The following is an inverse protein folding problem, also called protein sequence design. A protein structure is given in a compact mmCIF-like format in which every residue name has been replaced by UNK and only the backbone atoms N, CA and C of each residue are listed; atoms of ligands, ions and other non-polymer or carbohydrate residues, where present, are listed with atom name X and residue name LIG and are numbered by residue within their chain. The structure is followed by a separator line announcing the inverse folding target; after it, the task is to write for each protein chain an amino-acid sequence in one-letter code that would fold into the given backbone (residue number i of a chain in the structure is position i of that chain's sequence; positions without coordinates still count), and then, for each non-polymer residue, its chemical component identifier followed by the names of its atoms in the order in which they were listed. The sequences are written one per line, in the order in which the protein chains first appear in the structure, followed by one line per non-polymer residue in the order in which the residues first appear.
data_IF_927814766905
#
_entry.id   IF_927814766905
#
_cell.length_a   1.000
_cell.length_b   1.000
_cell.length_c   1.000
_cell.angle_alpha   90.00
_cell.angle_beta   90.00
_cell.angle_gamma   90.00
#
_symmetry.space_group_name_H-M   'P 1'
#
loop_
_entity.id
_entity.type
_entity.pdbx_description
1 polymer ?
#
# COMPACT_ATOMS: atom_id res chain seq x y z
N UNK A 1 -72.71 -4.19 -39.88
CA UNK A 1 -72.52 -2.47 -39.69
C UNK A 1 -70.92 -2.66 -38.84
N UNK A 2 -69.68 -3.32 -39.52
CA UNK A 2 -68.65 -2.62 -38.26
C UNK A 2 -66.98 -2.88 -39.46
N UNK A 3 -67.22 -2.17 -40.48
CA UNK A 3 -66.29 -2.36 -41.41
C UNK A 3 -65.82 -1.28 -42.74
N UNK A 4 -66.89 -0.50 -42.34
CA UNK A 4 -66.48 0.76 -42.85
C UNK A 4 -66.35 2.57 -42.43
N UNK A 5 -66.29 2.18 -40.92
CA UNK A 5 -65.60 3.36 -39.99
C UNK A 5 -63.82 2.84 -39.82
N UNK A 6 -63.24 2.05 -40.02
CA UNK A 6 -61.93 2.41 -40.51
C UNK A 6 -61.00 2.77 -41.06
N UNK A 7 -61.15 2.94 -41.94
CA UNK A 7 -60.61 3.44 -43.54
C UNK A 7 -60.76 5.41 -43.38
N UNK A 8 -61.50 5.97 -42.81
CA UNK A 8 -61.38 7.00 -42.41
C UNK A 8 -60.59 7.78 -41.20
N UNK A 9 -60.31 6.88 -40.45
CA UNK A 9 -59.35 7.31 -39.46
C UNK A 9 -57.61 7.38 -39.43
N UNK A 10 -57.56 6.38 -41.05
CA UNK A 10 -55.73 6.58 -41.48
C UNK A 10 -55.75 7.35 -42.05
N UNK A 11 -56.19 8.55 -42.50
CA UNK A 11 -55.89 9.61 -43.65
C UNK A 11 -55.78 10.88 -42.82
N UNK A 12 -56.40 11.37 -41.36
CA UNK A 12 -55.96 11.91 -40.48
C UNK A 12 -54.44 12.12 -40.03
N UNK A 13 -53.92 10.99 -39.80
CA UNK A 13 -52.59 10.94 -39.06
C UNK A 13 -51.25 11.07 -40.03
N UNK A 14 -51.73 11.59 -40.92
CA UNK A 14 -50.48 11.74 -42.33
C UNK A 14 -50.24 13.50 -43.07
N UNK A 15 -50.79 13.86 -42.33
CA UNK A 15 -50.89 15.39 -42.81
C UNK A 15 -50.26 16.84 -41.58
N UNK A 16 -49.87 15.81 -40.47
CA UNK A 16 -49.21 17.05 -39.56
C UNK A 16 -47.67 16.58 -39.27
N UNK A 17 -47.03 16.63 -40.46
CA UNK A 17 -45.33 16.14 -40.73
C UNK A 17 -44.34 17.49 -41.26
N UNK A 18 -45.09 18.35 -40.60
CA UNK A 18 -44.21 19.64 -41.29
C UNK A 18 -44.54 21.02 -40.71
N UNK A 19 -43.60 21.15 -39.59
CA UNK A 19 -43.34 22.44 -38.36
C UNK A 19 -42.59 22.17 -37.33
N UNK A 20 -41.60 22.74 -36.92
CA UNK A 20 -40.33 22.45 -35.29
C UNK A 20 -39.21 21.28 -36.00
N UNK A 21 -38.58 21.48 -36.76
CA UNK A 21 -37.03 21.43 -36.91
C UNK A 21 -36.77 22.91 -35.63
N UNK A 22 -36.63 22.61 -34.47
CA UNK A 22 -35.35 22.66 -34.20
C UNK A 22 -34.20 22.49 -34.23
N UNK A 23 -33.25 23.30 -35.14
CA UNK A 23 -32.18 22.80 -35.18
C UNK A 23 -31.52 22.27 -34.06
N UNK A 24 -30.38 20.94 -33.86
CA UNK A 24 -29.78 20.78 -32.49
C UNK A 24 -28.99 21.66 -32.49
N UNK A 25 -29.21 22.49 -31.02
CA UNK A 25 -28.32 23.48 -30.56
C UNK A 25 -26.61 22.94 -30.74
N UNK A 26 -26.10 23.13 -31.63
CA UNK A 26 -24.56 22.19 -31.76
C UNK A 26 -24.38 22.27 -30.31
N UNK A 27 -24.10 21.42 -29.59
CA UNK A 27 -23.34 21.02 -28.42
C UNK A 27 -21.69 21.44 -29.00
N UNK A 28 -21.44 22.79 -28.29
CA UNK A 28 -20.40 23.38 -28.88
C UNK A 28 -19.52 22.64 -28.30
N UNK A 29 -18.63 21.58 -28.84
CA UNK A 29 -17.31 21.02 -28.56
C UNK A 29 -16.90 21.46 -27.24
N UNK A 30 -16.88 20.90 -25.95
CA UNK A 30 -16.21 21.69 -24.91
C UNK A 30 -14.94 22.10 -25.52
N UNK A 31 -14.80 23.41 -25.31
CA UNK A 31 -13.62 23.99 -25.56
C UNK A 31 -12.21 23.08 -25.60
N UNK A 32 -11.82 22.59 -26.62
CA UNK A 32 -10.68 21.82 -26.92
C UNK A 32 -9.50 22.60 -25.94
N UNK A 33 -9.06 21.57 -25.26
CA UNK A 33 -8.35 21.74 -23.94
C UNK A 33 -6.90 21.84 -24.10
N UNK A 34 -6.29 22.72 -24.14
CA UNK A 34 -5.19 23.93 -24.63
C UNK A 34 -4.22 22.77 -23.33
N UNK A 35 -3.85 21.90 -23.68
CA UNK A 35 -2.76 21.09 -22.94
C UNK A 35 -1.09 22.27 -23.38
N UNK A 36 -0.75 22.47 -21.46
CA UNK A 36 0.29 23.30 -21.75
C UNK A 36 1.54 22.36 -20.73
N UNK A 37 2.50 23.15 -21.28
CA UNK A 37 3.91 22.54 -20.24
C UNK A 37 4.00 24.01 -19.84
N UNK A 38 3.99 24.31 -18.10
CA UNK A 38 4.91 25.54 -17.80
C UNK A 38 6.41 24.90 -16.57
N UNK A 39 7.16 25.39 -16.23
CA UNK A 39 8.32 25.11 -15.73
C UNK A 39 8.59 26.60 -15.08
N UNK A 40 8.15 26.09 -13.79
CA UNK A 40 8.29 26.65 -12.44
C UNK A 40 9.87 26.58 -11.91
N UNK A 41 10.56 27.89 -11.18
CA UNK A 41 11.93 27.65 -10.59
C UNK A 41 11.19 28.15 -9.14
N UNK A 42 12.15 26.69 -8.22
CA UNK A 42 11.48 27.19 -6.88
C UNK A 42 12.67 27.42 -6.08
N UNK A 43 12.56 28.01 -4.35
CA UNK A 43 13.70 27.66 -3.40
C UNK A 43 14.15 26.60 -3.35
N UNK A 44 14.90 26.41 -2.30
CA UNK A 44 15.24 24.61 -2.24
C UNK A 44 14.40 24.41 -1.08
N UNK A 45 14.03 22.99 -1.42
CA UNK A 45 13.11 22.21 -0.36
C UNK A 45 13.85 20.83 -0.26
N UNK A 46 13.74 20.00 0.83
CA UNK A 46 13.70 18.36 1.31
C UNK A 46 12.77 17.41 1.75
N UNK A 47 11.89 18.99 1.69
CA UNK A 47 9.87 18.16 2.07
C UNK A 47 9.27 18.19 0.76
N UNK A 48 8.29 17.45 0.80
CA UNK A 48 7.27 17.79 -0.29
C UNK A 48 5.67 17.02 0.09
N UNK A 49 5.02 17.90 -0.30
CA UNK A 49 3.64 17.64 0.31
C UNK A 49 2.75 18.28 -0.92
N UNK A 50 1.79 16.91 -1.27
CA UNK A 50 1.18 17.06 -2.55
C UNK A 50 -0.25 16.91 -1.89
N UNK A 51 -1.19 17.49 -2.50
CA UNK A 51 -2.57 17.68 -2.07
C UNK A 51 -3.46 17.96 -3.13
N UNK A 52 -4.24 16.87 -3.57
CA UNK A 52 -5.76 16.58 -5.06
C UNK A 52 -5.25 15.69 -6.09
N UNK A 53 -6.30 15.34 -6.68
CA UNK A 53 -6.26 14.67 -7.77
C UNK A 53 -5.11 14.97 -8.96
N UNK A 54 -3.95 14.91 -9.00
CA UNK A 54 -2.75 14.49 -9.78
C UNK A 54 -1.51 13.33 -9.82
N UNK A 55 -1.10 13.38 -11.18
CA UNK A 55 -0.10 12.71 -11.09
C UNK A 55 1.35 13.11 -10.88
N UNK A 56 2.42 12.61 -9.96
CA UNK A 56 3.93 13.34 -9.62
C UNK A 56 4.63 12.51 -9.85
N UNK A 57 5.39 12.92 -10.29
CA UNK A 57 7.03 12.41 -10.65
C UNK A 57 8.06 13.03 -9.56
N UNK A 58 8.51 12.20 -8.86
CA UNK A 58 9.71 12.98 -8.05
C UNK A 58 11.46 12.48 -7.84
N UNK A 59 12.22 13.60 -8.54
CA UNK A 59 13.78 13.54 -8.65
C UNK A 59 14.44 13.83 -7.73
N UNK A 60 15.68 13.28 -7.58
CA UNK A 60 16.86 13.82 -6.62
C UNK A 60 18.01 13.82 -7.43
N UNK A 61 18.91 14.64 -6.96
CA UNK A 61 20.06 14.69 -7.49
C UNK A 61 20.50 16.12 -8.33
N UNK A 62 19.41 16.89 -8.59
CA UNK A 62 19.14 18.56 -8.93
C UNK A 62 19.67 19.52 -8.29
N UNK A 63 20.63 20.01 -8.71
CA UNK A 63 21.15 21.46 -8.26
C UNK A 63 20.30 22.53 -8.03
N UNK A 64 19.20 22.50 -9.25
CA UNK A 64 18.73 23.90 -9.42
C UNK A 64 17.00 23.48 -9.20
N UNK A 65 16.62 23.48 -7.97
CA UNK A 65 15.07 22.65 -7.63
C UNK A 65 14.59 23.93 -8.72
N UNK A 66 13.26 22.83 -9.71
CA UNK A 66 12.24 23.08 -10.12
C UNK A 66 10.95 22.17 -10.10
N UNK A 67 10.34 22.96 -10.45
CA UNK A 67 9.15 22.17 -11.39
C UNK A 67 8.26 22.06 -12.82
N UNK A 68 7.89 21.14 -13.42
CA UNK A 68 7.43 21.24 -14.53
C UNK A 68 6.13 20.53 -14.46
N UNK A 69 5.15 21.47 -14.66
CA UNK A 69 3.61 21.30 -14.46
C UNK A 69 3.16 20.84 -16.42
N UNK A 70 2.65 19.42 -16.49
CA UNK A 70 1.78 19.85 -18.03
C UNK A 70 0.27 19.29 -17.08
N UNK A 71 -0.99 19.83 -18.52
CA UNK A 71 -2.27 19.58 -18.51
C UNK A 71 -2.76 20.99 -18.69
N UNK A 72 -3.95 20.56 -19.01
CA UNK A 72 -5.03 21.90 -19.69
C UNK A 72 -4.33 23.55 -18.81
N UNK A 73 -4.72 24.38 -19.37
CA UNK A 73 -4.19 25.53 -18.78
C UNK A 73 -4.98 26.43 -17.44
N UNK A 74 -6.64 26.10 -17.44
CA UNK A 74 -7.03 26.07 -16.45
C UNK A 74 -6.96 25.91 -15.53
N UNK A 75 -6.78 24.14 -15.64
CA UNK A 75 -6.59 23.58 -14.50
C UNK A 75 -5.12 23.78 -13.44
N UNK A 76 -4.29 24.29 -14.54
CA UNK A 76 -2.66 24.63 -14.02
C UNK A 76 -3.00 25.52 -13.18
N UNK A 77 -3.89 26.65 -13.79
CA UNK A 77 -3.70 28.26 -13.08
C UNK A 77 -4.34 28.13 -11.48
N UNK A 78 -5.08 26.78 -11.57
CA UNK A 78 -5.67 26.09 -10.08
C UNK A 78 -4.60 25.80 -9.03
N UNK A 79 -3.56 25.06 -9.90
CA UNK A 79 -2.77 24.24 -9.00
C UNK A 79 -1.57 25.56 -8.01
N UNK A 80 -1.80 25.45 -6.78
CA UNK A 80 -0.88 26.31 -5.94
C UNK A 80 0.30 25.57 -5.47
N UNK A 81 1.43 26.35 -5.95
CA UNK A 81 3.14 25.79 -5.44
C UNK A 81 3.78 27.46 -4.94
N UNK A 82 4.05 26.66 -3.55
CA UNK A 82 4.65 27.31 -2.89
C UNK A 82 5.95 26.53 -1.96
N UNK A 83 6.74 27.61 -1.75
CA UNK A 83 7.84 26.66 -0.81
C UNK A 83 7.84 27.86 0.40
N UNK A 84 7.58 26.72 1.38
CA UNK A 84 7.80 27.08 2.83
C UNK A 84 8.67 26.00 3.85
N UNK A 85 9.47 27.04 5.08
CA UNK A 85 10.11 25.88 5.86
C UNK A 85 10.92 24.36 5.24
N UNK A 86 11.47 24.69 4.26
CA UNK A 86 11.86 23.52 2.83
C UNK A 86 10.95 22.55 2.73
N UNK A 87 9.81 23.07 2.63
CA UNK A 87 8.46 22.02 2.25
C UNK A 87 8.11 22.47 0.88
N UNK A 88 8.42 21.99 -0.10
CA UNK A 88 7.17 22.16 -1.16
C UNK A 88 5.74 22.10 -1.07
N UNK A 89 4.77 22.84 -0.98
CA UNK A 89 3.57 23.36 -0.93
C UNK A 89 2.87 22.92 -2.57
N UNK A 90 2.52 21.35 -2.87
CA UNK A 90 1.33 21.42 -3.94
C UNK A 90 0.26 21.20 -4.13
N UNK A 91 -0.61 22.21 -4.18
CA UNK A 91 -2.19 22.15 -3.52
C UNK A 91 -3.27 22.16 -4.79
N UNK A 92 -3.70 21.12 -5.76
CA UNK A 92 -4.81 21.29 -6.40
C UNK A 92 -6.19 21.64 -5.75
N UNK A 93 -7.08 22.64 -5.93
CA UNK A 93 -8.68 22.50 -5.49
C UNK A 93 -9.14 21.45 -5.79
N UNK A 94 -10.13 21.37 -4.90
CA UNK A 94 -11.38 20.81 -4.39
C UNK A 94 -12.48 20.58 -5.83
N UNK A 95 -12.62 20.06 -6.82
CA UNK A 95 -13.09 19.81 -7.69
C UNK A 95 -12.36 19.55 -9.18
N UNK A 96 -11.10 19.75 -8.92
CA UNK A 96 -10.19 19.85 -10.31
C UNK A 96 -9.02 18.61 -9.95
N UNK A 97 -9.01 18.60 -10.91
CA UNK A 97 -8.72 18.52 -12.07
C UNK A 97 -9.88 18.48 -13.29
N UNK A 98 -10.85 19.98 -13.85
CA UNK A 98 -12.19 19.65 -14.53
C UNK A 98 -11.73 19.26 -16.55
N UNK A 99 -10.82 19.56 -17.06
CA UNK A 99 -10.55 19.53 -17.89
C UNK A 99 -9.54 18.66 -18.67
N UNK A 100 -8.70 18.07 -17.82
CA UNK A 100 -8.24 16.86 -18.14
C UNK A 100 -6.85 16.57 -16.82
N UNK A 101 -5.81 15.48 -17.14
CA UNK A 101 -4.94 15.14 -16.20
C UNK A 101 -3.87 16.13 -15.60
N UNK A 102 -3.55 16.27 -14.44
CA UNK A 102 -2.49 17.48 -14.12
C UNK A 102 -1.50 16.25 -14.01
N UNK A 103 -0.39 16.83 -14.63
CA UNK A 103 0.65 15.98 -14.47
C UNK A 103 2.06 17.12 -13.64
N UNK A 104 2.80 16.14 -12.90
CA UNK A 104 3.57 17.49 -11.84
C UNK A 104 5.09 16.43 -11.89
N UNK A 105 6.15 17.65 -11.83
CA UNK A 105 7.48 16.75 -12.13
C UNK A 105 8.47 17.85 -11.45
N UNK A 106 8.96 17.15 -10.23
CA UNK A 106 9.21 17.62 -9.13
C UNK A 106 10.28 17.41 -9.24
N UNK A 107 11.56 18.22 -9.04
CA UNK A 107 12.63 18.74 -9.08
C UNK A 107 13.54 18.84 -8.00
N UNK A 108 14.35 18.01 -7.12
CA UNK A 108 14.99 18.83 -5.78
C UNK A 108 16.47 17.96 -5.77
N UNK A 109 17.52 18.44 -4.94
CA UNK A 109 18.31 18.03 -4.67
C UNK A 109 18.80 16.68 -3.48
N UNK A 110 17.54 16.75 -2.41
CA UNK A 110 17.44 16.22 -1.78
C UNK A 110 16.20 15.47 -1.46
N UNK A 111 15.52 14.79 -1.04
CA UNK A 111 13.91 14.17 -0.43
C UNK A 111 14.31 13.61 0.82
N UNK A 112 14.13 14.42 1.83
CA UNK A 112 13.95 13.82 3.65
C UNK A 112 11.80 12.91 3.93
N UNK A 113 11.52 13.99 3.14
CA UNK A 113 9.77 13.27 3.26
C UNK A 113 8.87 13.34 2.23
N UNK A 114 7.98 12.65 2.08
CA UNK A 114 7.58 12.88 0.91
C UNK A 114 5.62 12.66 1.68
N UNK A 115 4.66 13.83 1.58
CA UNK A 115 3.48 13.76 1.88
C UNK A 115 2.56 13.91 1.25
N UNK A 116 1.73 12.69 0.86
CA UNK A 116 0.71 13.22 -0.40
C UNK A 116 -1.12 12.69 0.13
N UNK A 117 -1.63 13.96 -0.19
CA UNK A 117 -3.13 13.19 0.31
C UNK A 117 -4.14 13.89 -1.14
N UNK A 118 -4.76 12.34 -1.71
CA UNK A 118 -5.80 12.38 -2.66
C UNK A 118 -5.35 12.63 -3.84
N UNK A 119 -4.04 12.05 -4.28
CA UNK A 119 -3.27 12.00 -5.22
C UNK A 119 -3.25 10.53 -6.16
N UNK A 120 -3.28 10.86 -7.36
CA UNK A 120 -3.37 9.31 -7.91
C UNK A 120 -2.69 8.68 -8.62
N UNK A 121 -1.46 9.18 -8.79
CA UNK A 121 -0.04 8.37 -9.08
C UNK A 121 1.23 8.63 -8.49
N UNK A 122 1.71 8.51 -7.90
CA UNK A 122 3.24 8.98 -7.42
C UNK A 122 4.72 7.85 -8.33
N UNK A 123 5.20 8.45 -8.98
CA UNK A 123 6.56 7.89 -9.34
C UNK A 123 7.81 8.69 -8.94
N UNK A 124 9.08 7.83 -8.57
CA UNK A 124 10.39 8.03 -8.52
C UNK A 124 11.30 6.92 -8.57
N UNK A 125 11.91 6.53 -9.80
CA UNK A 125 12.19 6.02 -10.20
C UNK A 125 13.90 5.70 -10.03
N UNK A 126 14.60 6.78 -9.14
CA UNK A 126 16.09 6.64 -9.34
C UNK A 126 16.32 7.34 -8.04
N UNK A 127 15.61 7.47 -6.93
CA UNK A 127 15.26 8.02 -5.53
C UNK A 127 17.15 8.05 -4.69
N UNK A 128 17.82 8.85 -4.79
CA UNK A 128 18.83 8.55 -3.79
C UNK A 128 18.57 9.24 -2.21
N UNK A 129 18.31 8.97 -1.61
CA UNK A 129 17.80 9.60 -0.12
C UNK A 129 18.61 8.46 1.21
N UNK A 130 19.07 9.51 2.03
CA UNK A 130 20.14 8.75 3.46
C UNK A 130 18.64 8.37 4.27
N UNK A 131 17.87 9.49 4.36
CA UNK A 131 16.59 8.87 5.07
C UNK A 131 15.13 9.59 4.04
N UNK A 132 14.16 8.78 4.50
CA UNK A 132 12.56 9.14 3.55
C UNK A 132 11.70 8.93 4.79
N UNK A 133 11.31 9.72 5.00
CA UNK A 133 9.79 9.47 5.61
C UNK A 133 8.32 9.85 4.43
N UNK A 134 8.02 8.59 4.63
CA UNK A 134 6.58 8.53 3.41
C UNK A 134 5.24 9.06 4.63
N UNK A 135 4.62 9.59 3.92
CA UNK A 135 2.95 9.68 4.52
C UNK A 135 1.59 9.63 3.02
N UNK A 136 0.98 8.51 3.14
CA UNK A 136 -0.11 8.73 2.34
C UNK A 136 -1.51 8.57 2.81
N UNK A 137 -2.58 9.55 2.30
CA UNK A 137 -3.70 9.39 2.26
C UNK A 137 -4.76 9.33 1.44
N UNK A 138 -5.16 8.37 1.11
CA UNK A 138 -6.32 7.97 0.10
C UNK A 138 -5.68 8.41 -1.22
N UNK A 139 -3.85 8.27 -1.15
CA UNK A 139 -3.00 7.93 -2.59
C UNK A 139 -3.30 6.81 -3.65
N UNK A 140 -3.30 6.78 -4.62
CA UNK A 140 -3.68 5.42 -5.35
C UNK A 140 -2.43 4.57 -5.99
N UNK A 141 -2.20 5.04 -6.83
CA UNK A 141 -0.51 4.23 -6.87
C UNK A 141 1.07 4.74 -6.69
N UNK A 142 1.23 4.11 -5.73
CA UNK A 142 3.10 4.52 -5.88
C UNK A 142 4.47 3.83 -6.00
N UNK A 143 5.15 4.21 -6.77
CA UNK A 143 6.15 3.73 -7.18
C UNK A 143 7.19 4.34 -7.01
N UNK A 144 7.99 3.76 -5.90
CA UNK A 144 9.36 4.82 -5.49
C UNK A 144 10.45 3.67 -5.59
N UNK A 145 11.81 3.91 -6.13
CA UNK A 145 12.86 2.82 -6.76
C UNK A 145 14.36 3.98 -6.43
N UNK A 146 15.58 3.25 -6.17
CA UNK A 146 16.69 3.65 -6.36
C UNK A 146 17.45 3.41 -5.12
N UNK A 147 17.92 4.13 -4.22
CA UNK A 147 18.55 3.90 -3.08
C UNK A 147 18.47 4.54 -1.87
N UNK A 148 16.89 3.82 -1.24
CA UNK A 148 15.92 4.47 -0.45
C UNK A 148 15.65 4.28 1.11
N UNK A 149 16.84 5.03 2.28
CA UNK A 149 16.54 5.11 3.03
C UNK A 149 15.26 5.67 3.95
N UNK A 150 14.60 4.44 3.86
CA UNK A 150 13.31 4.41 4.22
C UNK A 150 12.80 4.58 5.50
N UNK A 151 12.89 5.19 6.48
CA UNK A 151 12.53 5.62 7.75
C UNK A 151 11.13 5.37 8.41
N UNK A 152 10.40 5.78 7.98
CA UNK A 152 9.00 5.85 8.30
C UNK A 152 7.89 5.58 7.03
N UNK A 153 7.24 4.88 6.58
CA UNK A 153 5.53 4.00 5.99
C UNK A 153 4.46 4.63 6.97
N UNK A 154 3.84 5.70 6.35
CA UNK A 154 2.54 5.96 7.03
C UNK A 154 1.41 6.15 5.95
N UNK A 155 0.22 5.43 5.97
CA UNK A 155 -0.13 4.76 5.01
C UNK A 155 -1.76 4.91 5.52
N UNK A 156 -2.48 5.80 5.23
CA UNK A 156 -4.08 5.61 5.34
C UNK A 156 -5.03 5.69 4.33
N UNK A 157 -5.86 4.51 4.25
CA UNK A 157 -6.84 4.33 3.33
C UNK A 157 -6.77 3.26 1.97
N UNK A 158 -6.90 3.36 0.81
CA UNK A 158 -6.58 2.25 -0.19
C UNK A 158 -5.30 2.83 -0.98
N UNK A 159 -4.52 1.55 -1.84
CA UNK A 159 -3.60 2.53 -2.67
C UNK A 159 -2.77 0.78 -2.91
N UNK A 160 -2.48 1.28 -4.23
CA UNK A 160 -0.85 0.28 -4.40
C UNK A 160 0.58 0.74 -4.51
N UNK A 161 1.26 0.17 -3.30
CA UNK A 161 2.37 0.99 -2.83
C UNK A 161 3.22 0.05 -3.38
N UNK A 162 4.47 0.39 -4.09
CA UNK A 162 5.91 -0.67 -4.16
C UNK A 162 7.09 0.59 -4.16
N UNK A 163 7.65 0.29 -3.31
CA UNK A 163 9.13 0.60 -3.17
C UNK A 163 9.97 0.14 -3.02
N UNK A 164 11.14 -0.11 -3.83
CA UNK A 164 12.24 -0.72 -4.38
C UNK A 164 13.20 -0.37 -3.54
N UNK A 165 14.86 -1.10 -3.57
CA UNK A 165 15.90 -0.72 -3.20
C UNK A 165 15.90 0.04 -2.03
N UNK A 166 15.33 -0.23 -0.97
CA UNK A 166 15.32 0.23 0.47
C UNK A 166 16.38 -0.26 1.15
N UNK A 167 17.21 0.28 2.22
CA UNK A 167 18.25 0.19 3.11
C UNK A 167 18.00 1.06 4.01
N UNK A 168 16.85 0.49 4.82
CA UNK A 168 16.70 1.20 6.08
C UNK A 168 17.53 0.97 7.70
N UNK A 169 17.65 1.78 8.24
CA UNK A 169 18.37 1.55 9.69
C UNK A 169 17.32 1.29 10.90
N UNK A 170 15.70 1.73 10.96
CA UNK A 170 14.93 1.86 11.61
C UNK A 170 13.49 2.26 11.17
N UNK A 171 12.78 1.34 10.48
CA UNK A 171 12.02 1.35 9.31
C UNK A 171 10.72 1.17 10.98
N UNK A 172 9.84 2.04 10.72
CA UNK A 172 8.58 2.10 11.21
C UNK A 172 7.45 1.89 9.73
N UNK A 173 5.94 0.86 10.21
CA UNK A 173 5.04 0.90 9.50
C UNK A 173 4.05 1.21 9.82
N UNK A 174 2.68 1.85 9.60
CA UNK A 174 1.62 2.08 10.09
C UNK A 174 0.75 2.16 8.53
N UNK A 175 -0.27 1.16 8.82
CA UNK A 175 -1.17 1.04 7.70
C UNK A 175 -2.76 0.83 8.17
N UNK A 176 -3.18 1.93 7.51
CA UNK A 176 -4.44 1.25 7.93
C UNK A 176 -5.58 1.41 6.53
N UNK A 177 -6.71 1.06 6.85
CA UNK A 177 -8.01 0.78 5.44
C UNK A 177 -7.24 -0.10 4.67
N UNK A 178 -7.61 -0.67 3.55
CA UNK A 178 -6.72 -1.36 2.63
C UNK A 178 -5.52 -0.98 1.83
N UNK A 179 -4.86 -1.18 2.27
CA UNK A 179 -3.56 -1.09 1.61
C UNK A 179 -3.00 -1.77 0.85
N UNK A 180 -1.85 -1.90 -0.11
CA UNK A 180 -1.38 -3.33 -0.71
C UNK A 180 0.15 -2.63 -0.92
N UNK A 181 0.85 -2.83 -0.14
CA UNK A 181 2.29 -2.53 0.07
C UNK A 181 3.14 -3.89 -0.22
N UNK A 182 4.34 -3.38 -1.26
CA UNK A 182 5.42 -4.13 -1.28
C UNK A 182 6.44 -3.55 -1.24
N UNK A 183 7.27 -4.19 0.01
CA UNK A 183 8.65 -3.27 -0.33
C UNK A 183 9.57 -4.09 -0.57
N UNK A 184 10.90 -3.84 -1.00
CA UNK A 184 12.07 -4.84 -1.83
C UNK A 184 13.27 -4.04 -1.48
N UNK A 185 14.29 -4.80 -0.59
CA UNK A 185 15.73 -3.86 -0.16
C UNK A 185 16.08 -5.09 1.15
N UNK A 186 17.11 -4.29 2.24
CA UNK A 186 17.03 -4.78 3.19
C UNK A 186 16.54 -3.47 4.53
N UNK A 187 16.09 -4.13 5.60
CA UNK A 187 15.60 -3.34 6.44
C UNK A 187 15.52 -3.92 7.97
N UNK A 188 16.01 -3.18 8.53
CA UNK A 188 16.07 -3.04 10.00
C UNK A 188 14.53 -2.51 10.56
N UNK A 189 13.56 -3.20 10.16
CA UNK A 189 12.01 -3.28 10.74
C UNK A 189 11.67 -3.47 12.14
N UNK A 190 11.51 -2.03 12.72
CA UNK A 190 11.27 -2.03 14.60
C UNK A 190 9.63 -2.45 14.90
N UNK A 191 9.10 -1.87 14.05
CA UNK A 191 7.63 -1.62 14.40
C UNK A 191 6.66 -2.07 13.06
N UNK A 192 5.87 -2.57 13.19
CA UNK A 192 4.68 -2.70 12.28
C UNK A 192 3.11 -2.49 13.15
N UNK A 193 2.73 -1.77 12.65
CA UNK A 193 1.26 -1.35 12.92
C UNK A 193 0.20 -2.00 11.64
N UNK A 194 -0.75 -2.81 11.89
CA UNK A 194 -1.56 -2.91 10.36
C UNK A 194 -3.27 -2.53 10.90
N UNK A 195 -3.76 -2.25 10.43
CA UNK A 195 -5.12 -2.32 10.84
C UNK A 195 -6.46 -1.54 9.42
N UNK A 196 -7.47 -2.92 9.79
CA UNK A 196 -7.79 -2.92 8.29
C UNK A 196 -7.64 -4.53 7.45
N UNK A 197 -8.18 -4.05 6.22
CA UNK A 197 -7.83 -5.23 4.67
C UNK A 197 -6.59 -5.03 4.52
N UNK A 198 -5.48 -4.18 5.18
CA UNK A 198 -4.20 -3.97 4.76
C UNK A 198 -3.59 -5.36 4.27
N UNK A 199 -2.44 -5.38 3.36
CA UNK A 199 -1.48 -6.34 3.40
C UNK A 199 -0.69 -5.69 3.22
N UNK A 200 0.62 -6.48 3.09
CA UNK A 200 2.20 -6.41 3.38
C UNK A 200 2.88 -7.43 3.13
N UNK A 201 4.10 -7.10 2.45
CA UNK A 201 4.73 -7.86 1.66
C UNK A 201 6.31 -7.10 2.05
N UNK A 202 7.26 -7.41 2.17
CA UNK A 202 9.14 -7.46 3.03
C UNK A 202 9.79 -8.49 3.10
N UNK A 203 10.51 -8.83 2.00
CA UNK A 203 11.78 -9.88 2.23
C UNK A 203 13.04 -9.21 2.33
N UNK A 204 13.57 -9.52 3.28
CA UNK A 204 14.90 -9.37 4.09
C UNK A 204 15.01 -8.38 5.20
N UNK A 205 14.09 -9.09 6.09
CA UNK A 205 14.00 -8.11 7.08
C UNK A 205 15.40 -8.81 7.91
N UNK A 206 16.36 -7.31 9.07
CA UNK A 206 17.16 -7.75 9.45
C UNK A 206 17.17 -6.52 10.46
N UNK A 207 16.62 -6.99 11.66
CA UNK A 207 16.60 -6.25 13.22
C UNK A 207 16.83 -7.15 14.57
N UNK A 208 17.17 -6.47 15.39
CA UNK A 208 17.69 -7.41 16.51
C UNK A 208 16.20 -7.74 17.85
N UNK A 209 14.99 -6.76 17.16
CA UNK A 209 13.56 -6.10 17.72
C UNK A 209 12.61 -6.29 16.93
N UNK A 210 11.81 -7.25 16.62
CA UNK A 210 10.36 -6.52 15.36
C UNK A 210 9.46 -6.23 16.25
N UNK A 211 8.29 -5.87 16.36
CA UNK A 211 7.14 -5.77 17.21
C UNK A 211 5.79 -5.79 16.04
N UNK A 212 4.81 -6.60 16.11
CA UNK A 212 4.10 -6.95 15.20
C UNK A 212 2.59 -6.80 16.06
N UNK A 213 1.80 -5.61 15.46
CA UNK A 213 0.30 -5.54 15.99
C UNK A 213 -0.75 -5.48 14.56
N UNK A 214 -1.10 -6.33 14.46
CA UNK A 214 -2.31 -6.25 13.16
C UNK A 214 -3.72 -7.06 13.70
N UNK A 215 -4.50 -5.98 13.15
CA UNK A 215 -6.24 -6.65 13.01
C UNK A 215 -7.00 -6.22 12.68
N UNK A 216 -8.09 -6.99 12.46
CA UNK A 216 -8.84 -6.92 11.42
C UNK A 216 -8.32 -8.17 10.38
N UNK A 217 -9.03 -8.04 9.15
CA UNK A 217 -8.00 -8.39 7.97
C UNK A 217 -6.74 -8.64 7.48
N UNK A 218 -5.53 -7.88 8.39
CA UNK A 218 -4.53 -7.48 8.22
C UNK A 218 -3.59 -8.60 7.79
N UNK A 219 -2.95 -8.78 6.42
CA UNK A 219 -2.03 -9.57 5.91
C UNK A 219 -0.59 -8.98 5.94
N UNK A 220 0.21 -10.04 6.54
CA UNK A 220 1.83 -9.50 6.97
C UNK A 220 2.36 -10.92 6.27
N UNK A 221 3.24 -10.46 5.23
CA UNK A 221 4.11 -11.47 4.99
C UNK A 221 5.82 -10.93 4.78
N UNK A 222 6.52 -11.74 6.07
CA UNK A 222 7.86 -11.14 6.37
C UNK A 222 8.84 -12.69 5.96
N UNK A 223 10.33 -12.21 5.53
CA UNK A 223 10.92 -12.97 5.45
C UNK A 223 12.73 -12.17 6.01
N UNK A 224 13.62 -13.10 6.79
CA UNK A 224 14.69 -12.86 6.56
C UNK A 224 15.38 -13.29 8.37
N UNK A 225 15.89 -12.41 9.00
CA UNK A 225 16.19 -12.94 10.46
C UNK A 225 16.30 -11.89 11.43
N UNK A 226 15.44 -11.81 12.56
CA UNK A 226 15.19 -11.31 13.89
C UNK A 226 15.76 -12.03 14.88
N UNK A 227 15.96 -10.91 16.53
CA UNK A 227 16.87 -11.67 17.57
C UNK A 227 15.76 -11.86 18.08
N UNK A 228 14.39 -11.27 18.56
CA UNK A 228 14.14 -10.81 18.78
C UNK A 228 12.24 -10.33 18.55
N UNK A 229 11.14 -11.53 18.32
CA UNK A 229 9.68 -11.09 17.77
C UNK A 229 8.51 -11.26 18.42
N UNK A 230 7.95 -10.30 18.08
CA UNK A 230 6.73 -9.82 19.48
C UNK A 230 5.69 -9.50 18.29
N UNK A 231 4.33 -10.86 18.27
CA UNK A 231 3.20 -10.69 17.40
C UNK A 231 2.23 -10.24 18.44
N UNK A 232 1.23 -9.53 18.27
CA UNK A 232 -0.10 -9.70 18.40
C UNK A 232 -1.02 -9.70 17.53
N UNK A 233 -2.11 -10.70 17.05
CA UNK A 233 -2.63 -10.42 15.85
C UNK A 233 -4.71 -10.51 16.53
N UNK A 234 -5.58 -9.83 15.98
CA UNK A 234 -6.67 -9.82 16.54
C UNK A 234 -7.34 -9.82 15.00
N UNK A 235 -8.81 -10.51 15.77
CA UNK A 235 -9.71 -10.65 14.66
C UNK A 235 -9.11 -11.85 13.83
N UNK A 236 -9.37 -11.63 12.48
CA UNK A 236 -8.88 -12.21 10.86
C UNK A 236 -7.57 -11.95 10.43
N UNK A 237 -6.65 -11.41 11.65
CA UNK A 237 -5.07 -11.05 10.58
C UNK A 237 -4.41 -12.52 10.46
N UNK A 238 -3.26 -11.94 9.92
CA UNK A 238 -2.62 -13.03 9.30
C UNK A 238 -1.34 -12.87 9.37
N UNK A 239 -0.44 -13.26 9.94
CA UNK A 239 0.99 -12.63 9.82
C UNK A 239 1.86 -14.37 9.20
N UNK A 240 2.14 -14.34 8.27
CA UNK A 240 3.33 -14.98 7.54
C UNK A 240 5.01 -15.27 7.58
N UNK A 241 5.04 -15.63 8.90
CA UNK A 241 6.68 -15.62 9.11
C UNK A 241 7.22 -16.75 9.08
N UNK A 242 6.76 -17.85 8.27
CA UNK A 242 7.39 -19.06 8.07
C UNK A 242 9.20 -18.77 7.61
N UNK A 243 9.19 -17.41 7.06
CA UNK A 243 10.87 -17.49 6.52
C UNK A 243 11.23 -16.60 6.89
N UNK A 244 11.09 -15.81 8.11
CA UNK A 244 11.39 -14.72 9.05
C UNK A 244 12.06 -16.14 9.86
N UNK A 245 12.84 -16.28 10.45
CA UNK A 245 13.86 -16.61 11.47
C UNK A 245 14.28 -15.94 12.55
N UNK A 246 13.44 -16.07 13.54
CA UNK A 246 13.61 -16.02 14.87
C UNK A 246 14.27 -16.65 16.14
N UNK A 247 15.04 -15.87 16.73
CA UNK A 247 15.82 -16.35 17.62
C UNK A 247 15.10 -16.29 19.17
N UNK A 248 14.25 -15.62 19.47
CA UNK A 248 13.02 -15.43 20.38
C UNK A 248 11.93 -15.09 19.35
N UNK A 249 11.14 -15.61 20.22
CA UNK A 249 9.32 -15.19 19.80
C UNK A 249 8.26 -15.26 20.85
N UNK A 250 7.70 -14.37 21.25
CA UNK A 250 6.46 -13.91 21.85
C UNK A 250 5.15 -13.68 20.85
N UNK A 251 4.41 -14.66 21.03
CA UNK A 251 2.88 -14.29 20.23
C UNK A 251 1.87 -14.62 20.49
N UNK A 252 1.03 -13.48 20.54
CA UNK A 252 0.13 -13.86 20.52
C UNK A 252 -1.60 -13.88 19.96
N UNK A 253 -2.40 -14.36 19.85
CA UNK A 253 -3.40 -14.49 18.60
C UNK A 253 -5.00 -14.27 19.65
N UNK A 254 -5.82 -14.33 18.89
CA UNK A 254 -6.91 -13.68 19.31
C UNK A 254 -8.13 -13.88 18.29
N UNK A 255 -9.18 -14.28 18.34
CA UNK A 255 -10.02 -13.97 17.35
C UNK A 255 -9.99 -15.69 16.62
N UNK A 256 -9.68 -15.02 15.24
CA UNK A 256 -10.25 -15.94 14.43
C UNK A 256 -8.42 -16.10 13.28
N UNK A 257 -7.57 -15.34 14.46
CA UNK A 257 -6.39 -14.65 13.59
C UNK A 257 -5.12 -15.91 13.36
N UNK A 258 -3.76 -16.00 12.64
CA UNK A 258 -3.31 -17.27 12.21
C UNK A 258 -1.51 -16.44 12.22
N UNK A 259 -0.88 -17.29 12.87
CA UNK A 259 0.37 -16.63 13.14
C UNK A 259 1.50 -17.89 12.74
N UNK A 260 1.74 -17.83 11.47
CA UNK A 260 3.31 -18.70 11.27
C UNK A 260 4.66 -18.30 11.66
N UNK A 261 5.38 -19.06 12.21
CA UNK A 261 6.23 -18.60 12.94
C UNK A 261 7.72 -19.72 12.52
N UNK A 262 8.93 -19.25 12.85
CA UNK A 262 9.61 -20.12 12.50
C UNK A 262 10.73 -19.99 13.89
N UNK A 263 11.19 -20.55 14.91
CA UNK A 263 11.87 -20.23 15.88
C UNK A 263 13.08 -20.78 16.57
N UNK A 264 14.29 -20.37 16.55
CA UNK A 264 15.21 -21.27 17.00
C UNK A 264 15.52 -21.40 18.18
N UNK A 265 15.34 -20.63 19.48
CA UNK A 265 15.69 -20.96 20.66
C UNK A 265 14.77 -20.72 21.71
N UNK A 266 14.13 -19.85 21.68
CA UNK A 266 13.22 -19.66 22.43
C UNK A 266 11.86 -19.66 21.83
N UNK A 267 10.35 -19.98 22.13
CA UNK A 267 9.26 -19.69 21.90
C UNK A 267 8.36 -19.54 22.96
N UNK A 268 7.77 -18.53 22.87
CA UNK A 268 5.90 -17.98 24.14
C UNK A 268 4.91 -17.94 23.18
N UNK A 269 4.11 -18.80 23.04
CA UNK A 269 2.72 -18.86 22.46
C UNK A 269 1.58 -18.46 23.70
N UNK A 270 0.43 -17.55 23.01
CA UNK A 270 -0.94 -17.94 23.53
C UNK A 270 -1.62 -17.71 22.33
N UNK A 271 -2.23 -18.71 22.28
CA UNK A 271 -3.08 -18.87 21.25
C UNK A 271 -4.78 -18.71 22.27
N UNK A 272 -5.70 -18.35 21.47
CA UNK A 272 -6.98 -17.73 22.46
C UNK A 272 -8.27 -17.66 21.44
N UNK A 273 -9.75 -17.42 21.96
CA UNK A 273 -10.82 -18.06 21.20
C UNK A 273 -11.06 -19.07 20.13
N UNK A 274 -10.40 -18.45 18.67
CA UNK A 274 -10.63 -19.89 17.65
C UNK A 274 -9.47 -19.60 16.49
N UNK A 275 -8.14 -19.31 17.61
CA UNK A 275 -7.09 -19.08 16.91
C UNK A 275 -5.91 -19.70 16.78
N UNK A 276 -5.10 -19.36 15.81
CA UNK A 276 -4.05 -20.95 15.12
C UNK A 276 -2.56 -20.37 15.42
N UNK A 277 -1.85 -20.67 16.26
CA UNK A 277 -0.28 -20.66 15.88
C UNK A 277 0.00 -22.35 15.09
N UNK A 278 0.99 -21.51 14.02
CA UNK A 278 1.86 -22.43 13.57
C UNK A 278 3.04 -22.53 13.42
N UNK A 279 3.87 -23.93 13.95
CA UNK A 279 5.53 -23.28 13.65
C UNK A 279 6.10 -24.27 13.21
N UNK A 280 7.71 -23.95 12.22
CA UNK A 280 8.14 -24.37 11.23
C UNK A 280 9.18 -25.40 11.60
N UNK A 281 9.49 -24.40 13.26
CA UNK A 281 11.16 -25.35 13.55
C UNK A 281 10.94 -25.61 14.77
N UNK A 282 11.32 -26.65 15.23
CA UNK A 282 11.99 -26.68 16.99
C UNK A 282 12.60 -25.70 17.45
N UNK A 283 12.38 -25.12 18.34
CA UNK A 283 13.07 -24.49 19.18
C UNK A 283 13.18 -24.98 20.55
N UNK A 284 14.95 -24.46 21.21
CA UNK A 284 15.56 -25.57 22.25
C UNK A 284 14.31 -25.12 23.43
N UNK A 285 13.73 -23.99 23.61
CA UNK A 285 12.76 -24.31 24.80
C UNK A 285 11.37 -23.80 24.42
N UNK A 286 10.23 -24.37 24.37
CA UNK A 286 8.98 -23.71 24.58
C UNK A 286 8.32 -23.73 25.39
N UNK A 287 6.95 -22.92 25.67
CA UNK A 287 5.94 -22.64 26.89
C UNK A 287 4.98 -22.40 25.42
N UNK A 288 4.04 -23.37 25.66
CA UNK A 288 2.65 -22.57 24.72
C UNK A 288 1.18 -22.93 25.72
N UNK A 289 0.37 -21.59 25.76
CA UNK A 289 -0.72 -21.39 26.22
C UNK A 289 -1.70 -21.23 25.11
N UNK A 290 -2.93 -22.34 25.30
CA UNK A 290 -4.17 -22.47 24.80
C UNK A 290 -5.16 -22.45 25.67
N UNK A 291 -6.18 -21.32 25.09
CA UNK A 291 -7.17 -21.69 25.92
C UNK A 291 -8.45 -21.24 24.44
N UNK A 292 -9.79 -21.85 25.28
CA UNK A 292 -10.78 -21.95 24.49
C UNK A 292 -10.93 -22.84 23.35
N UNK A 293 -10.43 -22.30 21.63
CA UNK A 293 -10.18 -23.16 20.56
C UNK A 293 -9.01 -22.79 19.97
N UNK A 294 -8.16 -21.71 21.02
CA UNK A 294 -7.20 -21.65 20.57
C UNK A 294 -6.13 -22.98 20.03
N UNK A 295 -4.88 -22.49 19.12
CA UNK A 295 -4.36 -24.45 19.12
C UNK A 295 -2.80 -23.26 18.60
N UNK A 296 -1.68 -24.63 18.93
CA UNK A 296 -0.77 -24.48 18.85
C UNK A 296 0.32 -25.56 17.66
N UNK A 297 0.07 -25.41 16.45
CA UNK A 297 0.00 -26.88 15.84
C UNK A 297 1.79 -26.70 15.04
N UNK A 298 2.83 -28.08 15.43
CA UNK A 298 3.64 -28.50 14.54
C UNK A 298 3.10 -28.64 12.95
N UNK A 299 3.94 -27.64 12.03
CA UNK A 299 3.99 -27.69 10.58
C UNK A 299 5.29 -28.32 9.35
N UNK A 300 6.35 -28.98 10.95
CA UNK A 300 7.04 -29.16 10.32
C UNK A 300 6.67 -30.08 8.86
N UNK A 301 7.58 -30.11 7.89
CA UNK A 301 7.78 -31.25 6.89
C UNK A 301 8.20 -32.19 7.84
N UNK A 302 8.01 -33.70 7.78
CA UNK A 302 8.15 -34.79 8.21
C UNK A 302 9.72 -35.16 7.47
N UNK A 303 10.72 -35.29 7.62
CA UNK A 303 11.84 -35.98 7.01
C UNK A 303 11.20 -37.75 6.46
N UNK A 304 11.91 -37.60 5.34
CA UNK A 304 11.46 -38.80 4.77
C UNK A 304 11.82 -40.42 5.91
N UNK A 305 13.06 -39.89 6.69
CA UNK A 305 13.24 -41.16 7.77
C UNK A 305 12.17 -41.64 8.85
N UNK A 306 11.13 -40.28 9.18
CA UNK A 306 10.07 -40.06 10.06
C UNK A 306 8.74 -40.85 9.52
N UNK A 307 8.37 -41.07 8.28
CA UNK A 307 7.69 -41.45 7.37
C UNK A 307 7.68 -42.84 7.38
N UNK A 308 9.38 -43.53 7.61
CA UNK A 308 9.58 -45.00 7.39
C UNK A 308 8.36 -45.57 8.70
N UNK A 309 7.43 -46.93 8.36
CA UNK A 309 6.57 -47.38 9.20
C UNK A 309 8.19 -48.31 10.11
N UNK A 310 7.54 -48.25 11.59
CA UNK A 310 8.65 -49.23 12.44
C UNK A 310 8.20 -50.72 12.25
N UNK A 311 9.56 -51.02 11.72
CA UNK A 311 9.51 -52.51 11.30
C UNK A 311 10.47 -52.70 12.36
N UNK A 312 10.79 -54.03 12.02
CA UNK A 312 11.67 -55.11 13.17
C UNK A 312 12.78 -54.70 13.58
N UNK A 313 13.36 -54.16 12.28
CA UNK A 313 14.85 -52.99 12.64
C UNK A 313 15.18 -51.99 12.68
N UNK A 314 13.80 -51.14 12.98
CA UNK A 314 13.67 -49.78 13.36
C UNK A 314 13.30 -49.14 14.94
N UNK A 315 13.35 -50.38 15.48
CA UNK A 315 13.14 -50.18 17.17
C UNK A 315 13.79 -49.44 18.06
N UNK A 316 14.66 -48.83 17.59
CA UNK A 316 16.09 -48.24 18.48
C UNK A 316 16.38 -47.16 17.86
N UNK A 317 15.33 -45.97 18.10
CA UNK A 317 15.30 -44.54 18.39
C UNK A 317 14.82 -44.15 19.16
N UNK A 318 15.09 -43.09 19.86
CA UNK A 318 14.45 -42.67 21.19
C UNK A 318 13.54 -41.84 20.94
#
# INVERSE_FOLDING_TARGET
MLKRCYLLTLIVFLLTACAHHHAPKVSSLPPQGIKTKQVRAVSAFNHVDVQGQMNVTVHTGYKKPQIILRGDTRDLAALKTVVSQNTLYLALGKGYPMYGPVSVDIRGQFLNRLAAKDTNLIVGNQLHTSVLDVYLVNTGTVRLNGSIGLRVLDIKGNGLIQIGGISSQNLQVHLQGSPKVQLSGIANLANLTMQGNAWLSLYWVKTDTLTIRARQAATIQLAGAVQRLDVELWNNARFKGRYLRAQRSFVKTHGRSVAEISVAKHQSNLATDASDIYYYNLPTTRADFMAFDGSVLDMREWNQFDLKDFNRYNKQFP
#
